data_IF_244642089522
#
_entry.id   IF_244642089522
#
_cell.length_a   1.000
_cell.length_b   1.000
_cell.length_c   1.000
_cell.angle_alpha   90.00
_cell.angle_beta   90.00
_cell.angle_gamma   90.00
#
_symmetry.space_group_name_H-M   'P 1'
#
loop_
_entity.id
_entity.type
_entity.pdbx_description
1 polymer ?
#
# COMPACT_ATOMS: atom_id res chain seq x y z
N UNK A 1 -22.41 -44.19 30.84
CA UNK A 1 -22.88 -44.53 29.09
C UNK A 1 -21.23 -43.94 28.61
N UNK A 2 -20.27 -44.70 28.89
CA UNK A 2 -19.06 -44.22 28.24
C UNK A 2 -18.92 -44.71 26.93
N UNK A 3 -18.93 -43.40 26.12
CA UNK A 3 -18.38 -43.72 24.64
C UNK A 3 -17.13 -44.40 24.37
N UNK A 4 -16.94 -45.47 24.30
CA UNK A 4 -15.61 -45.40 23.55
C UNK A 4 -15.56 -45.75 22.21
N UNK A 5 -15.40 -44.80 21.19
CA UNK A 5 -15.23 -44.75 19.98
C UNK A 5 -13.54 -44.66 19.76
N UNK A 6 -12.78 -45.63 19.08
CA UNK A 6 -11.82 -45.31 18.96
C UNK A 6 -11.02 -44.43 17.45
N UNK A 7 -10.61 -43.89 18.26
CA UNK A 7 -10.14 -42.91 16.56
C UNK A 7 -9.26 -43.48 15.96
N UNK A 8 -9.18 -44.71 15.84
CA UNK A 8 -8.61 -45.46 14.12
C UNK A 8 -10.30 -45.56 13.39
N UNK A 9 -11.21 -45.89 13.84
CA UNK A 9 -12.62 -45.56 13.08
C UNK A 9 -12.70 -44.34 12.48
N UNK A 10 -12.08 -42.88 12.70
CA UNK A 10 -12.47 -41.91 12.27
C UNK A 10 -10.99 -41.46 11.14
N UNK A 11 -9.68 -42.31 11.18
CA UNK A 11 -8.99 -41.93 10.49
C UNK A 11 -9.13 -42.86 9.20
N UNK A 12 -9.83 -44.29 9.24
CA UNK A 12 -9.75 -44.69 7.85
C UNK A 12 -10.60 -44.17 7.26
N UNK A 13 -11.37 -43.10 7.12
CA UNK A 13 -11.99 -42.52 6.40
C UNK A 13 -11.47 -41.40 5.81
N UNK A 14 -9.84 -41.53 5.82
CA UNK A 14 -9.26 -40.15 5.14
C UNK A 14 -8.63 -40.30 3.46
N UNK A 15 -10.07 -40.10 2.50
CA UNK A 15 -9.67 -39.99 0.99
C UNK A 15 -10.84 -39.55 0.28
N UNK A 16 -11.30 -38.62 1.01
CA UNK A 16 -12.12 -37.28 0.17
C UNK A 16 -11.70 -35.79 0.83
N UNK A 17 -11.15 -34.97 0.96
CA UNK A 17 -10.88 -33.50 1.39
C UNK A 17 -10.46 -32.95 0.45
N UNK A 18 -10.17 -33.31 -1.32
CA UNK A 18 -10.12 -32.37 -2.19
C UNK A 18 -10.65 -31.06 -3.11
N UNK A 19 -12.06 -31.15 -2.15
CA UNK A 19 -13.34 -30.83 -3.51
C UNK A 19 -14.24 -29.83 -2.94
N UNK A 20 -13.45 -28.93 -1.92
CA UNK A 20 -14.32 -28.15 -1.30
C UNK A 20 -14.02 -26.64 -1.32
N UNK A 21 -13.46 -26.29 -3.08
CA UNK A 21 -13.44 -24.93 -3.51
C UNK A 21 -13.93 -25.15 -4.95
N UNK A 22 -14.77 -25.94 -5.47
CA UNK A 22 -15.68 -26.28 -6.94
C UNK A 22 -17.22 -25.98 -6.71
N UNK A 23 -17.30 -24.86 -7.26
CA UNK A 23 -18.40 -23.95 -7.25
C UNK A 23 -18.70 -22.65 -7.18
N UNK A 24 -18.60 -21.20 -7.51
CA UNK A 24 -19.71 -21.28 -8.37
C UNK A 24 -19.16 -20.79 -9.86
N UNK A 25 -19.15 -21.77 -10.69
CA UNK A 25 -19.42 -21.74 -12.22
C UNK A 25 -20.60 -21.61 -13.03
N UNK A 26 -21.64 -20.52 -12.48
CA UNK A 26 -22.44 -20.68 -13.63
C UNK A 26 -23.29 -19.25 -13.84
N UNK A 27 -22.65 -18.88 -15.03
CA UNK A 27 -23.21 -18.14 -15.95
C UNK A 27 -22.28 -18.26 -17.35
N UNK A 28 -23.27 -19.43 -17.70
CA UNK A 28 -22.92 -20.12 -19.20
C UNK A 28 -24.02 -18.89 -19.89
N UNK A 29 -23.37 -17.55 -20.03
CA UNK A 29 -24.01 -16.83 -21.36
C UNK A 29 -23.50 -17.37 -22.55
N UNK A 30 -24.34 -18.11 -23.76
CA UNK A 30 -23.65 -17.98 -24.65
C UNK A 30 -23.18 -17.04 -25.14
N UNK A 31 -21.38 -17.16 -25.29
CA UNK A 31 -20.41 -16.41 -25.81
C UNK A 31 -20.13 -17.50 -27.17
N UNK A 32 -20.33 -17.14 -28.42
CA UNK A 32 -19.61 -16.92 -29.73
C UNK A 32 -18.23 -16.77 -29.66
N UNK A 33 -18.10 -18.23 -29.76
CA UNK A 33 -16.41 -18.40 -29.55
C UNK A 33 -15.59 -17.79 -30.92
N UNK A 34 -15.37 -16.22 -30.91
CA UNK A 34 -14.80 -15.53 -31.77
C UNK A 34 -12.85 -16.18 -31.39
N UNK A 35 -12.28 -16.83 -32.07
CA UNK A 35 -10.56 -17.16 -32.07
C UNK A 35 -10.16 -16.29 -31.05
N UNK A 36 -9.79 -16.73 -29.99
CA UNK A 36 -8.94 -15.69 -28.68
C UNK A 36 -7.75 -15.57 -29.82
N UNK A 37 -7.81 -14.10 -30.22
CA UNK A 37 -6.38 -13.86 -31.06
C UNK A 37 -5.57 -14.14 -30.15
N UNK A 38 -4.33 -14.46 -30.64
CA UNK A 38 -3.02 -15.21 -30.48
C UNK A 38 -2.21 -14.48 -29.15
N UNK A 39 -1.89 -14.89 -28.25
CA UNK A 39 -1.54 -13.84 -27.19
C UNK A 39 -0.38 -13.32 -27.80
N UNK A 40 -0.20 -12.16 -27.52
CA UNK A 40 1.08 -11.30 -28.14
C UNK A 40 2.09 -12.43 -27.35
N UNK A 41 3.40 -12.42 -28.07
CA UNK A 41 4.42 -13.35 -27.60
C UNK A 41 4.76 -12.22 -26.34
N UNK A 42 4.45 -12.92 -24.91
CA UNK A 42 5.41 -12.47 -23.62
C UNK A 42 7.22 -12.57 -24.01
N UNK A 43 7.64 -11.55 -24.32
CA UNK A 43 9.44 -11.26 -24.58
C UNK A 43 9.58 -11.65 -23.07
N UNK A 44 9.45 -12.30 -22.66
CA UNK A 44 9.82 -12.70 -21.38
C UNK A 44 11.38 -12.62 -20.59
N UNK A 45 12.36 -12.74 -21.68
CA UNK A 45 14.16 -11.91 -21.42
C UNK A 45 13.83 -10.59 -21.74
N UNK A 46 13.25 -10.07 -22.33
CA UNK A 46 13.45 -8.37 -22.17
C UNK A 46 12.71 -7.84 -20.65
N UNK A 47 11.79 -8.52 -20.98
CA UNK A 47 11.26 -7.86 -19.50
C UNK A 47 11.76 -8.50 -18.15
N UNK A 48 12.38 -9.77 -17.65
CA UNK A 48 13.14 -10.34 -17.23
C UNK A 48 15.02 -9.37 -16.54
N UNK A 49 15.18 -9.17 -18.27
CA UNK A 49 16.03 -8.06 -17.91
C UNK A 49 15.97 -6.58 -17.72
N UNK A 50 14.66 -5.82 -18.57
CA UNK A 50 14.29 -4.85 -17.43
C UNK A 50 13.87 -4.39 -16.11
N UNK A 51 13.19 -5.20 -15.25
CA UNK A 51 13.46 -5.58 -13.74
C UNK A 51 14.46 -5.35 -13.37
N UNK A 52 15.08 -6.39 -13.60
CA UNK A 52 16.72 -6.45 -13.00
C UNK A 52 17.54 -5.25 -13.24
N UNK A 53 17.45 -4.48 -14.30
CA UNK A 53 18.08 -3.04 -14.37
C UNK A 53 17.73 -1.73 -13.59
N UNK A 54 15.77 -1.99 -13.41
CA UNK A 54 15.26 -1.29 -12.35
C UNK A 54 15.68 -0.98 -11.18
N UNK A 55 16.00 -2.42 -10.47
CA UNK A 55 16.25 -3.02 -9.20
C UNK A 55 18.10 -2.41 -8.93
N UNK A 56 18.59 -2.94 -9.62
CA UNK A 56 20.57 -2.15 -10.18
C UNK A 56 20.57 -0.98 -9.83
N UNK A 57 19.79 -0.10 -11.04
CA UNK A 57 20.22 1.20 -11.25
C UNK A 57 19.39 2.38 -9.91
N UNK A 58 19.12 1.56 -8.92
CA UNK A 58 18.80 2.92 -7.71
C UNK A 58 17.67 4.51 -8.05
N UNK A 59 17.13 4.19 -9.36
CA UNK A 59 16.50 5.07 -9.76
C UNK A 59 15.59 6.08 -8.58
N UNK A 60 15.80 7.19 -8.30
CA UNK A 60 15.30 8.17 -7.02
C UNK A 60 13.77 8.85 -7.59
N UNK A 61 12.69 9.32 -7.76
CA UNK A 61 11.91 7.76 -6.46
C UNK A 61 11.84 6.70 -7.26
N UNK A 62 12.13 5.18 -6.61
CA UNK A 62 11.58 4.56 -7.00
C UNK A 62 10.16 4.28 -7.42
N UNK A 63 10.64 3.37 -8.83
CA UNK A 63 9.19 3.52 -9.57
C UNK A 63 8.38 2.20 -9.04
N UNK A 64 7.03 2.49 -8.99
CA UNK A 64 5.96 1.49 -8.87
C UNK A 64 6.10 0.73 -9.53
N UNK A 65 5.51 -0.72 -9.02
CA UNK A 65 5.14 -1.83 -9.58
C UNK A 65 3.72 -1.47 -11.45
N UNK A 66 2.95 -0.93 -11.07
CA UNK A 66 2.44 0.10 -11.93
C UNK A 66 2.97 0.81 -13.25
N UNK A 67 3.81 1.70 -12.42
CA UNK A 67 4.83 2.23 -13.50
C UNK A 67 5.72 1.13 -14.12
N UNK A 68 6.41 0.77 -13.57
CA UNK A 68 7.31 -0.69 -14.16
C UNK A 68 6.63 -1.23 -15.47
N UNK A 69 5.00 -1.79 -15.37
CA UNK A 69 4.24 -1.87 -15.99
C UNK A 69 3.79 -1.57 -17.47
N UNK A 70 3.27 0.08 -17.17
CA UNK A 70 3.10 1.06 -18.05
C UNK A 70 4.52 1.55 -18.98
N UNK A 71 5.88 1.32 -18.08
CA UNK A 71 6.83 1.73 -19.34
C UNK A 71 6.77 0.11 -20.11
N UNK A 72 6.78 -1.35 -19.93
CA UNK A 72 6.86 -1.98 -20.43
C UNK A 72 5.98 -2.27 -21.58
N UNK A 73 4.58 -1.34 -21.81
CA UNK A 73 3.37 -1.95 -22.19
C UNK A 73 3.22 -3.33 -21.70
N UNK A 74 3.17 -3.39 -20.52
CA UNK A 74 2.71 -5.14 -20.22
C UNK A 74 1.35 -4.93 -19.39
N UNK A 75 0.56 -5.75 -19.59
CA UNK A 75 -0.47 -6.10 -18.23
C UNK A 75 0.80 -5.73 -16.58
N UNK A 76 0.23 -6.02 -16.09
CA UNK A 76 0.84 -5.68 -14.34
C UNK A 76 0.69 -7.29 -14.13
N UNK A 77 -0.16 -8.28 -13.74
CA UNK A 77 -0.66 -9.46 -13.90
C UNK A 77 0.04 -10.64 -14.36
N UNK A 78 0.13 -10.46 -15.90
CA UNK A 78 1.34 -11.19 -16.84
C UNK A 78 2.90 -10.62 -16.17
N UNK A 79 3.26 -9.82 -16.18
CA UNK A 79 4.42 -9.61 -15.40
C UNK A 79 4.84 -10.16 -14.07
N UNK A 80 4.02 -10.13 -13.28
CA UNK A 80 3.40 -10.51 -12.08
C UNK A 80 3.92 -12.25 -12.13
N UNK A 81 2.79 -12.63 -13.07
CA UNK A 81 2.40 -14.51 -13.01
C UNK A 81 3.74 -14.58 -13.39
N UNK A 82 4.78 -14.45 -14.30
CA UNK A 82 6.11 -14.48 -14.92
C UNK A 82 7.49 -14.76 -13.97
N UNK A 83 7.24 -12.94 -13.20
CA UNK A 83 8.24 -12.69 -12.48
C UNK A 83 8.06 -12.41 -10.99
N UNK A 84 7.16 -13.21 -10.22
CA UNK A 84 7.00 -13.05 -8.55
C UNK A 84 8.06 -12.11 -8.07
N UNK A 85 9.28 -13.21 -8.06
CA UNK A 85 10.29 -12.18 -7.48
C UNK A 85 11.02 -11.25 -7.23
N UNK A 86 11.22 -10.75 -8.67
CA UNK A 86 11.40 -9.51 -9.26
C UNK A 86 10.30 -8.66 -9.11
N UNK A 87 9.10 -8.86 -9.03
CA UNK A 87 8.04 -7.86 -8.90
C UNK A 87 7.43 -7.57 -7.03
N UNK A 88 8.15 -8.72 -6.79
CA UNK A 88 7.92 -8.31 -5.31
C UNK A 88 9.49 -7.40 -4.70
N UNK A 89 10.28 -7.54 -4.98
CA UNK A 89 11.76 -6.77 -5.15
C UNK A 89 11.66 -5.55 -5.16
N UNK A 90 11.02 -4.62 -6.22
CA UNK A 90 10.25 -3.98 -6.65
C UNK A 90 9.38 -3.03 -5.81
N UNK A 91 8.48 -4.01 -5.57
CA UNK A 91 7.30 -3.26 -4.89
C UNK A 91 8.31 -2.96 -3.32
N UNK A 92 8.72 -3.95 -2.74
CA UNK A 92 9.29 -3.81 -1.04
C UNK A 92 9.95 -2.60 -1.68
N UNK A 93 11.08 -2.10 -2.63
CA UNK A 93 11.52 -0.69 -2.23
C UNK A 93 10.75 -0.23 -2.32
N UNK A 94 10.09 0.32 -3.20
CA UNK A 94 8.84 1.21 -3.48
C UNK A 94 8.15 1.55 -2.24
N UNK A 95 7.53 0.25 -1.45
CA UNK A 95 6.64 0.88 -0.27
C UNK A 95 7.67 1.32 0.68
N UNK A 96 9.22 0.72 0.71
CA UNK A 96 10.50 1.18 1.98
C UNK A 96 9.95 2.80 1.65
N UNK A 97 10.39 3.46 0.40
CA UNK A 97 10.40 4.44 0.03
C UNK A 97 9.38 5.71 0.43
N UNK A 98 8.12 4.61 0.22
CA UNK A 98 6.89 5.40 0.41
C UNK A 98 6.86 5.49 2.22
N UNK A 99 7.24 4.79 3.11
CA UNK A 99 7.37 4.81 4.51
C UNK A 99 7.96 5.95 4.86
N UNK A 100 9.46 5.96 4.10
CA UNK A 100 10.09 6.67 4.82
C UNK A 100 9.67 8.23 4.60
N UNK A 101 9.49 8.63 3.49
CA UNK A 101 8.85 9.88 2.68
C UNK A 101 7.33 10.33 3.32
N UNK A 102 6.51 9.45 3.62
CA UNK A 102 5.78 9.45 5.20
C UNK A 102 5.61 9.79 6.07
N UNK A 103 6.74 9.12 6.72
CA UNK A 103 7.27 9.34 8.10
C UNK A 103 7.65 11.46 8.41
N UNK A 104 8.94 10.99 7.05
CA UNK A 104 9.32 12.68 6.99
C UNK A 104 8.09 13.72 6.75
N UNK A 105 7.69 13.58 5.75
CA UNK A 105 6.31 14.43 5.51
C UNK A 105 5.60 14.84 6.77
N UNK A 106 5.11 13.47 7.53
CA UNK A 106 4.50 14.05 8.80
C UNK A 106 5.07 14.39 9.72
N UNK A 107 6.64 14.23 9.92
CA UNK A 107 7.42 15.05 11.27
C UNK A 107 7.15 16.28 10.50
N UNK A 108 7.99 16.71 9.56
CA UNK A 108 7.78 18.25 9.03
C UNK A 108 6.53 19.29 9.45
N UNK A 109 5.28 18.30 8.76
CA UNK A 109 3.97 18.65 9.29
C UNK A 109 3.81 18.70 10.38
N UNK A 110 3.84 18.02 11.45
CA UNK A 110 4.15 18.62 12.94
C UNK A 110 5.35 19.97 13.17
N UNK A 111 6.05 19.90 12.91
CA UNK A 111 7.09 20.95 13.37
C UNK A 111 6.38 22.03 12.40
N UNK A 112 6.08 22.30 11.44
CA UNK A 112 5.56 23.52 10.47
C UNK A 112 4.14 24.11 11.46
N UNK A 113 3.39 22.92 12.07
CA UNK A 113 2.06 23.72 12.91
C UNK A 113 2.28 23.85 14.06
N UNK A 114 3.72 23.23 14.82
CA UNK A 114 4.36 23.98 15.80
C UNK A 114 4.55 25.42 15.96
N UNK A 115 5.46 25.97 14.49
CA UNK A 115 5.80 27.29 13.79
C UNK A 115 4.66 27.93 14.08
N UNK A 116 3.86 27.51 13.35
CA UNK A 116 2.64 28.39 12.59
C UNK A 116 1.89 28.73 14.29
N UNK A 117 1.66 27.36 15.04
CA UNK A 117 1.30 27.72 16.84
C UNK A 117 1.94 28.58 17.57
N UNK A 118 3.22 28.40 17.86
CA UNK A 118 4.04 29.71 18.00
C UNK A 118 3.50 31.23 17.72
N UNK A 119 3.75 31.26 16.32
CA UNK A 119 3.81 32.65 15.62
C UNK A 119 2.50 33.13 15.69
N UNK A 120 1.04 32.32 15.71
CA UNK A 120 -0.20 32.84 16.25
C UNK A 120 -0.09 33.12 17.36
N UNK A 121 0.50 32.90 18.28
CA UNK A 121 0.58 33.08 19.81
C UNK A 121 1.22 34.18 20.43
N UNK A 122 2.29 34.18 19.39
CA UNK A 122 3.38 35.94 19.31
C UNK A 122 2.41 37.30 19.17
N UNK A 123 1.46 36.90 18.27
CA UNK A 123 0.65 37.99 17.74
C UNK A 123 -0.58 38.02 18.27
N UNK A 124 -0.74 37.26 19.41
CA UNK A 124 -1.70 37.55 20.73
C UNK A 124 -3.16 36.81 19.91
N UNK A 125 -3.21 35.92 19.17
CA UNK A 125 -4.39 35.11 18.48
C UNK A 125 -4.13 33.68 19.18
N UNK A 126 -5.19 32.99 19.22
CA UNK A 126 -5.44 31.69 19.80
C UNK A 126 -5.39 30.61 19.17
N UNK A 127 -4.28 29.71 19.11
CA UNK A 127 -3.61 28.83 18.02
C UNK A 127 -4.93 27.64 17.56
N UNK A 128 -5.97 27.90 17.07
CA UNK A 128 -6.90 27.28 16.57
C UNK A 128 -6.47 26.42 15.37
N UNK A 129 -7.20 24.86 14.89
CA UNK A 129 -6.98 24.40 13.68
C UNK A 129 -6.82 24.79 12.44
N UNK A 130 -8.61 26.22 12.68
CA UNK A 130 -8.37 27.03 10.92
C UNK A 130 -7.47 27.83 10.90
N UNK A 131 -7.09 28.35 12.41
CA UNK A 131 -5.46 29.72 11.68
C UNK A 131 -4.25 29.10 11.32
N UNK A 132 -4.39 27.71 11.80
CA UNK A 132 -2.59 27.12 11.93
C UNK A 132 -2.91 26.58 10.40
N UNK A 133 -4.34 26.23 9.67
CA UNK A 133 -4.30 25.53 8.63
C UNK A 133 -3.74 26.60 7.52
N UNK A 134 -4.17 27.86 7.67
CA UNK A 134 -3.73 28.59 6.77
C UNK A 134 -2.65 29.32 6.93
N UNK A 135 -1.68 28.77 7.69
CA UNK A 135 -0.01 28.87 7.39
C UNK A 135 0.99 27.90 7.08
N UNK A 136 0.26 26.83 7.18
CA UNK A 136 0.84 25.61 6.54
C UNK A 136 0.83 24.94 5.26
N UNK A 137 1.85 24.31 4.96
CA UNK A 137 1.91 24.36 3.32
C UNK A 137 1.11 23.29 3.06
N UNK A 138 0.27 22.53 3.83
CA UNK A 138 0.03 21.01 3.60
C UNK A 138 -1.32 21.23 4.62
N UNK A 139 -2.36 21.62 4.69
CA UNK A 139 -3.36 21.73 5.64
C UNK A 139 -4.01 20.25 5.74
N UNK A 140 -4.05 19.67 4.86
CA UNK A 140 -4.48 17.96 4.40
C UNK A 140 -3.79 17.05 6.00
N UNK A 141 -2.73 17.55 6.18
CA UNK A 141 -1.94 16.86 7.17
C UNK A 141 -2.09 16.73 8.69
N UNK A 142 -3.22 17.81 8.44
CA UNK A 142 -4.33 18.15 9.89
C UNK A 142 -5.03 16.85 10.55
N UNK A 143 -5.20 16.06 9.76
CA UNK A 143 -6.56 15.08 9.74
C UNK A 143 -5.70 13.84 10.34
N UNK A 144 -4.24 13.93 10.45
CA UNK A 144 -3.57 12.65 11.29
C UNK A 144 -3.52 13.16 12.51
N UNK A 145 -3.24 12.02 13.57
CA UNK A 145 -4.04 12.10 14.56
C UNK A 145 -2.21 12.66 14.90
N UNK A 146 -1.41 12.11 14.86
CA UNK A 146 0.22 13.11 15.22
C UNK A 146 0.31 13.69 14.82
N UNK A 147 0.18 14.55 13.92
CA UNK A 147 -0.48 16.65 13.67
C UNK A 147 -0.92 16.98 14.15
N UNK A 148 -2.21 16.70 14.76
CA UNK A 148 -3.44 17.18 15.94
C UNK A 148 -2.57 16.81 17.16
N UNK A 149 -2.03 16.25 17.33
CA UNK A 149 -1.20 15.58 18.48
C UNK A 149 -0.34 16.81 19.41
N UNK A 150 0.66 16.94 18.08
CA UNK A 150 1.66 18.53 18.37
C UNK A 150 1.19 19.42 18.22
N UNK A 151 -0.01 19.82 17.70
CA UNK A 151 -0.85 21.40 18.05
C UNK A 151 -1.52 21.30 19.47
N UNK A 152 -1.34 20.16 19.77
CA UNK A 152 -2.15 20.05 21.39
C UNK A 152 -1.45 20.61 22.54
N UNK A 153 0.44 19.50 22.13
CA UNK A 153 1.36 19.42 22.84
C UNK A 153 1.73 21.02 22.33
N UNK A 154 1.89 21.50 21.77
CA UNK A 154 2.14 22.87 21.89
C UNK A 154 1.16 24.02 22.64
N UNK A 155 0.07 23.55 22.73
CA UNK A 155 -1.00 24.73 23.18
C UNK A 155 -0.80 24.50 24.62
N UNK A 156 -0.30 22.65 25.43
CA UNK A 156 -0.25 23.18 26.68
C UNK A 156 0.99 23.13 27.08
N UNK A 157 2.16 23.32 26.19
CA UNK A 157 3.68 23.98 26.72
C UNK A 157 3.00 25.43 26.89
N UNK A 158 2.45 26.32 25.79
CA UNK A 158 2.12 27.49 26.32
C UNK A 158 0.77 27.65 26.96
N UNK A 159 0.21 26.98 27.89
CA UNK A 159 -0.70 27.01 29.13
C UNK A 159 -2.04 27.43 28.48
N UNK A 160 -2.29 27.05 27.26
CA UNK A 160 -3.59 27.37 26.83
C UNK A 160 -4.50 26.54 26.52
N UNK A 161 -4.28 25.05 27.27
CA UNK A 161 -4.89 23.99 26.88
C UNK A 161 -4.55 23.09 28.40
N UNK A 162 -6.02 23.20 29.73
CA UNK A 162 -5.57 22.43 31.19
C UNK A 162 -5.97 20.75 31.03
#
# INVERSE_FOLDING_TARGET
MELRVSLLSFLTQEELLLEQFQKTTSCLTKLSAKPRATAKPFESAKVQEYLENVLQNNEFPPPSMEEVARRLDCDRRTVYNHFKDLCNAISAKYLSYRRTNYVETVAQSCQEVREAALKLYENGEYPSEARVSELISKPGFLRYKQVRAALRETRRDLGLDS
#
